data_IF_417398181879
#
_entry.id   IF_417398181879
#
_cell.length_a   1.000
_cell.length_b   1.000
_cell.length_c   1.000
_cell.angle_alpha   90.00
_cell.angle_beta   90.00
_cell.angle_gamma   90.00
#
_symmetry.space_group_name_H-M   'P 1'
#
loop_
_entity.id
_entity.type
_entity.pdbx_description
1 polymer ?
#
# COMPACT_ATOMS: atom_id res chain seq x y z
N UNK A 1 -16.79 -10.03 21.94
CA UNK A 1 -17.33 -9.83 20.34
C UNK A 1 -16.17 -9.91 19.75
N UNK A 2 -15.88 -10.58 18.44
CA UNK A 2 -14.83 -10.35 17.44
C UNK A 2 -14.68 -9.19 17.18
N UNK A 3 -13.44 -8.40 17.14
CA UNK A 3 -13.46 -7.08 16.60
C UNK A 3 -13.29 -7.03 14.74
N UNK A 4 -14.05 -6.18 14.53
CA UNK A 4 -13.78 -6.37 12.79
C UNK A 4 -12.84 -5.23 12.59
N UNK A 5 -12.12 -5.91 11.67
CA UNK A 5 -10.60 -5.32 11.20
C UNK A 5 -10.68 -4.59 9.68
N UNK A 6 -10.17 -3.67 9.91
CA UNK A 6 -9.79 -2.45 8.32
C UNK A 6 -8.72 -2.63 7.74
N UNK A 7 -8.35 -3.44 6.48
CA UNK A 7 -7.69 -3.22 5.72
C UNK A 7 -7.54 -2.42 4.51
N UNK A 8 -6.43 -1.49 3.88
CA UNK A 8 -6.64 -0.33 3.36
C UNK A 8 -5.83 -0.77 2.24
N UNK A 9 -6.20 -0.73 0.67
CA UNK A 9 -6.01 -0.71 -0.50
C UNK A 9 -5.57 0.63 -0.82
N UNK A 10 -4.03 0.30 -1.35
CA UNK A 10 -3.11 1.49 -1.60
C UNK A 10 -3.14 1.76 -3.26
N UNK A 11 -3.68 0.89 -4.02
CA UNK A 11 -3.26 0.85 -5.41
C UNK A 11 -3.52 2.11 -5.97
N UNK A 12 -4.64 2.53 -5.68
CA UNK A 12 -4.82 3.93 -6.26
C UNK A 12 -3.92 4.80 -5.97
N UNK A 13 -2.87 5.32 -5.22
CA UNK A 13 -2.24 6.15 -5.00
C UNK A 13 -0.79 5.86 -5.87
N UNK A 14 -0.52 4.38 -6.28
CA UNK A 14 0.40 4.33 -7.10
C UNK A 14 -0.14 4.42 -8.52
N UNK A 15 -1.47 4.26 -8.91
CA UNK A 15 -1.82 4.82 -10.06
C UNK A 15 -2.10 5.96 -9.87
N UNK A 16 -2.18 7.35 -9.46
CA UNK A 16 -1.37 8.40 -9.35
C UNK A 16 -0.38 8.86 -9.83
N UNK A 17 0.24 8.10 -8.85
CA UNK A 17 1.76 8.61 -9.52
C UNK A 17 2.32 7.88 -10.55
N UNK A 18 2.18 6.80 -11.33
CA UNK A 18 2.19 6.06 -12.35
C UNK A 18 1.98 6.90 -13.65
N UNK A 19 0.09 7.48 -13.43
CA UNK A 19 -0.59 8.61 -14.45
C UNK A 19 0.62 9.94 -14.55
N UNK A 20 1.51 9.79 -14.01
CA UNK A 20 2.86 11.26 -13.87
C UNK A 20 4.26 11.01 -14.09
N UNK A 21 3.92 9.46 -14.14
CA UNK A 21 5.54 8.53 -13.63
C UNK A 21 6.37 9.27 -12.74
N UNK A 22 6.10 9.99 -11.96
CA UNK A 22 6.56 11.01 -10.80
C UNK A 22 7.04 9.65 -9.64
N UNK A 23 7.66 10.65 -8.74
CA UNK A 23 7.91 9.72 -7.38
C UNK A 23 6.65 9.87 -6.02
N UNK A 24 6.22 10.55 -6.60
CA UNK A 24 5.03 11.49 -5.55
C UNK A 24 3.03 11.42 -6.41
N UNK A 25 2.46 10.52 -5.95
CA UNK A 25 2.38 10.34 -4.04
C UNK A 25 3.13 8.78 -3.94
N UNK A 26 3.77 8.59 -2.91
CA UNK A 26 4.46 7.14 -2.57
C UNK A 26 3.42 6.61 -2.13
N UNK A 27 3.06 5.49 -2.25
CA UNK A 27 2.49 4.44 -1.73
C UNK A 27 2.99 4.11 0.11
N UNK A 28 4.07 3.81 -0.06
CA UNK A 28 5.05 3.44 0.89
C UNK A 28 4.78 4.27 2.21
N UNK A 29 4.71 5.88 1.91
CA UNK A 29 4.06 6.99 2.49
C UNK A 29 2.45 6.76 2.93
N UNK A 30 1.70 6.65 2.37
CA UNK A 30 0.30 6.55 2.24
C UNK A 30 0.09 5.23 3.38
N UNK A 31 0.47 3.95 3.19
CA UNK A 31 0.89 2.85 4.38
C UNK A 31 0.62 3.50 5.48
N UNK A 32 2.02 4.60 5.90
CA UNK A 32 1.94 4.87 7.21
C UNK A 32 0.91 5.63 7.49
N UNK A 33 0.65 6.64 7.12
CA UNK A 33 -0.38 7.22 7.10
C UNK A 33 -1.64 6.53 7.80
N UNK A 34 -1.93 5.52 6.74
CA UNK A 34 -2.98 4.46 6.73
C UNK A 34 -3.43 4.05 8.27
N UNK A 35 -2.36 3.16 8.39
CA UNK A 35 -1.70 2.76 9.42
C UNK A 35 -1.89 3.43 11.39
N UNK A 36 -1.55 4.55 10.75
CA UNK A 36 -1.23 5.89 12.18
C UNK A 36 -2.91 6.21 12.16
N UNK A 37 -3.73 6.50 11.45
CA UNK A 37 -4.94 6.33 11.11
C UNK A 37 -6.18 5.61 11.43
N UNK A 38 -5.38 4.09 12.28
CA UNK A 38 -5.64 3.30 12.78
C UNK A 38 -6.25 1.97 11.65
N UNK A 39 -5.68 2.05 10.86
CA UNK A 39 -6.21 0.20 9.21
C UNK A 39 -5.11 -0.93 10.42
N UNK A 40 -5.83 -1.54 10.48
CA UNK A 40 -5.46 -3.12 10.84
C UNK A 40 -4.24 -3.78 10.08
N UNK A 41 -4.38 -3.30 8.83
CA UNK A 41 -3.72 -3.61 7.70
C UNK A 41 -3.95 -3.19 6.41
N UNK A 42 -2.47 -3.27 5.41
CA UNK A 42 -2.71 -2.50 4.37
C UNK A 42 -2.59 -3.69 3.04
N UNK A 43 -3.37 -3.51 2.07
CA UNK A 43 -3.74 -4.05 0.83
C UNK A 43 -3.01 -3.72 -0.29
N UNK A 44 -1.54 -4.35 -0.76
CA UNK A 44 -1.29 -3.84 -2.20
C UNK A 44 -1.73 -4.96 -3.32
N UNK A 45 -1.69 -4.71 -4.16
CA UNK A 45 -1.65 -5.89 -5.71
C UNK A 45 -0.43 -5.30 -6.37
N UNK A 46 0.79 -6.09 -6.52
CA UNK A 46 1.80 -6.51 -7.26
C UNK A 46 1.26 -7.30 -8.60
N UNK A 47 0.18 -6.67 -9.33
CA UNK A 47 -0.10 -7.20 -10.70
C UNK A 47 1.59 -7.44 -11.48
N UNK A 48 1.49 -8.63 -12.27
CA UNK A 48 2.48 -8.78 -13.45
C UNK A 48 2.43 -7.65 -14.34
N UNK A 49 2.42 -7.00 -14.73
CA UNK A 49 1.71 -6.16 -15.91
C UNK A 49 2.33 -4.98 -15.10
N UNK A 50 2.87 -4.84 -13.50
CA UNK A 50 2.77 -3.64 -13.13
C UNK A 50 2.08 -2.61 -13.09
N UNK A 51 0.94 -2.14 -13.42
CA UNK A 51 0.15 -1.18 -13.58
C UNK A 51 0.19 0.04 -12.46
N UNK A 52 0.49 -0.53 -11.20
CA UNK A 52 0.26 0.65 -10.54
C UNK A 52 1.34 0.30 -9.27
N UNK A 53 1.00 -0.58 -8.58
CA UNK A 53 2.40 -0.62 -7.49
C UNK A 53 3.47 -1.38 -8.02
N UNK A 54 4.58 -0.90 -7.99
CA UNK A 54 5.88 -1.41 -8.64
C UNK A 54 7.15 -2.15 -7.58
N UNK A 55 7.81 -3.25 -7.94
CA UNK A 55 8.55 -4.54 -6.86
C UNK A 55 8.78 -3.41 -5.88
N UNK A 56 9.51 -2.32 -5.64
CA UNK A 56 9.89 -1.08 -4.99
C UNK A 56 9.20 -0.97 -3.95
N UNK A 57 7.62 -0.62 -4.56
CA UNK A 57 6.38 -0.57 -3.27
C UNK A 57 6.70 -1.82 -1.94
N UNK A 58 6.24 -3.20 -2.71
CA UNK A 58 6.07 -4.13 -2.00
C UNK A 58 7.18 -4.14 -1.16
N UNK A 59 8.98 -4.38 -1.73
CA UNK A 59 9.99 -4.52 -0.78
C UNK A 59 10.24 -4.09 0.53
N UNK A 60 9.48 -2.50 -0.15
CA UNK A 60 9.66 -0.92 0.91
C UNK A 60 8.74 -1.47 2.08
N UNK A 61 7.26 -2.00 1.33
CA UNK A 61 6.48 -2.19 2.64
C UNK A 61 6.37 -3.35 3.54
N UNK A 62 6.93 -4.45 3.08
CA UNK A 62 7.27 -5.34 3.50
C UNK A 62 8.24 -5.66 5.01
N UNK A 63 8.86 -4.11 4.57
CA UNK A 63 10.48 -3.47 5.65
C UNK A 63 9.84 -2.37 6.54
N UNK A 64 8.74 -1.86 6.19
CA UNK A 64 7.73 -0.63 7.20
C UNK A 64 6.51 -1.22 7.65
N UNK A 65 5.64 -1.92 7.04
CA UNK A 65 4.45 -2.02 7.52
C UNK A 65 4.82 -3.06 9.09
N UNK A 66 4.33 -2.38 10.11
CA UNK A 66 4.14 -2.95 11.23
C UNK A 66 3.16 -3.39 11.50
N UNK A 67 1.83 -3.47 11.01
CA UNK A 67 0.89 -4.26 10.43
C UNK A 67 0.67 -5.43 9.99
N UNK A 68 -0.36 -5.73 9.76
CA UNK A 68 -0.62 -6.68 8.84
C UNK A 68 -0.83 -6.33 6.88
N UNK A 69 0.65 -7.14 6.29
CA UNK A 69 0.63 -6.53 5.02
C UNK A 69 -0.12 -8.00 4.24
N UNK A 70 -1.13 -7.44 3.37
CA UNK A 70 -1.34 -8.21 2.49
C UNK A 70 -1.30 -7.95 1.23
N UNK A 71 -0.59 -9.28 0.48
CA UNK A 71 -0.08 -8.85 -0.96
C UNK A 71 -0.96 -9.89 -2.05
N UNK A 72 -1.11 -9.24 -3.07
CA UNK A 72 -2.58 -9.75 -3.81
C UNK A 72 -1.63 -9.63 -5.46
#
# INVERSE_FOLDING_TARGET
MEQIRLGVNIDRIATLRQARRASQPDPVAAAAIATLAGADGITVHLRADRRHIQPRDAELLRRTVDTHLNIE
#
